data_IF_352328328324
#
_entry.id   IF_352328328324
#
_cell.length_a   1.000
_cell.length_b   1.000
_cell.length_c   1.000
_cell.angle_alpha   90.00
_cell.angle_beta   90.00
_cell.angle_gamma   90.00
#
_symmetry.space_group_name_H-M   'P 1'
#
loop_
_entity.id
_entity.type
_entity.pdbx_description
1 polymer ?
#
# COMPACT_ATOMS: atom_id res chain seq x y z
N UNK A 1 -4.15 18.92 -2.37
CA UNK A 1 -4.60 19.41 -4.13
C UNK A 1 -5.26 20.95 -3.26
N UNK A 2 -5.94 20.72 -2.49
CA UNK A 2 -6.51 22.55 -2.39
C UNK A 2 -5.89 23.72 -2.79
N UNK A 3 -4.27 23.85 -1.97
CA UNK A 3 -3.30 25.05 -2.20
C UNK A 3 -2.39 25.04 -3.23
N UNK A 4 -3.07 23.81 -4.17
CA UNK A 4 -2.17 23.53 -5.91
C UNK A 4 -1.03 23.53 -6.22
N UNK A 5 -0.41 22.85 -4.65
CA UNK A 5 0.96 22.38 -4.45
C UNK A 5 1.40 20.61 -4.78
N UNK A 6 1.09 20.42 -5.94
CA UNK A 6 1.05 18.98 -6.55
C UNK A 6 2.59 18.76 -6.25
N UNK A 7 3.74 19.14 -6.24
CA UNK A 7 4.67 18.35 -6.06
C UNK A 7 4.83 18.26 -4.31
N UNK A 8 4.12 18.88 -3.46
CA UNK A 8 3.78 18.39 -2.32
C UNK A 8 3.17 16.92 -2.23
N UNK A 9 2.85 16.44 -3.00
CA UNK A 9 2.13 15.15 -2.81
C UNK A 9 2.21 14.03 -3.29
N UNK A 10 3.74 14.21 -3.95
CA UNK A 10 3.95 13.06 -4.80
C UNK A 10 4.86 11.87 -3.83
N UNK A 11 5.73 13.22 -3.01
CA UNK A 11 6.31 12.43 -2.36
C UNK A 11 6.06 11.56 -1.14
N UNK A 12 5.33 12.28 -0.50
CA UNK A 12 4.34 11.33 0.40
C UNK A 12 3.69 10.15 -0.01
N UNK A 13 3.39 10.19 -1.43
CA UNK A 13 3.02 9.10 -1.99
C UNK A 13 3.72 7.94 -1.91
N UNK A 14 5.21 8.38 -2.98
CA UNK A 14 6.61 7.39 -3.16
C UNK A 14 6.83 6.66 -2.07
N UNK A 15 6.85 7.94 -0.38
CA UNK A 15 7.33 6.95 0.80
C UNK A 15 5.94 6.09 0.88
N UNK A 16 4.96 6.13 0.33
CA UNK A 16 3.85 5.20 0.85
C UNK A 16 4.19 3.78 0.30
N UNK A 17 4.41 3.74 -1.10
CA UNK A 17 4.58 2.75 -2.01
C UNK A 17 5.66 1.52 -1.08
N UNK A 18 6.80 2.86 -0.59
CA UNK A 18 7.52 2.00 -0.46
C UNK A 18 7.97 1.27 1.48
N UNK A 19 6.41 1.77 1.89
CA UNK A 19 6.01 1.36 3.27
C UNK A 19 5.08 0.14 2.61
N UNK A 20 4.27 0.07 2.04
CA UNK A 20 3.22 -0.88 1.22
C UNK A 20 4.09 -2.22 0.77
N UNK A 21 5.01 -1.89 0.02
CA UNK A 21 5.88 -3.03 -0.90
C UNK A 21 6.73 -3.78 0.32
N UNK A 22 7.39 -2.74 1.11
CA UNK A 22 8.79 -3.18 2.20
C UNK A 22 8.22 -4.17 3.48
N UNK A 23 7.14 -3.17 3.87
CA UNK A 23 6.37 -3.75 5.01
C UNK A 23 5.25 -4.42 4.77
N UNK A 24 3.86 -4.15 4.36
CA UNK A 24 2.89 -4.93 4.41
C UNK A 24 2.98 -5.69 3.54
N UNK A 25 3.18 -5.81 2.15
CA UNK A 25 3.35 -7.02 1.24
C UNK A 25 4.44 -8.12 1.91
N UNK A 26 5.89 -7.38 2.49
CA UNK A 26 7.04 -8.61 2.94
C UNK A 26 6.11 -9.65 4.21
N UNK A 27 5.40 -8.68 4.91
CA UNK A 27 5.05 -9.31 5.98
C UNK A 27 3.58 -10.17 5.77
N UNK A 28 2.72 -9.79 4.80
CA UNK A 28 1.96 -10.49 4.75
C UNK A 28 1.79 -11.93 4.13
N UNK A 29 3.23 -11.99 3.14
CA UNK A 29 2.94 -12.64 2.05
C UNK A 29 2.48 -13.96 2.10
N UNK A 30 2.94 -14.76 3.88
CA UNK A 30 2.39 -15.78 3.78
C UNK A 30 0.93 -16.13 3.67
N UNK A 31 0.18 -15.45 4.64
CA UNK A 31 -1.08 -14.71 4.86
C UNK A 31 -1.56 -14.97 3.27
N UNK A 32 -0.95 -14.27 2.37
CA UNK A 32 -1.79 -13.88 0.63
C UNK A 32 -1.33 -15.09 -0.02
N UNK A 33 -0.49 -15.98 0.54
CA UNK A 33 -0.17 -17.66 -0.20
C UNK A 33 -1.33 -18.87 0.82
N UNK A 34 -1.93 -18.44 1.60
CA UNK A 34 -3.19 -19.11 2.53
C UNK A 34 -2.54 -20.03 3.35
N UNK A 35 -1.20 -19.99 3.48
CA UNK A 35 -0.79 -20.63 4.55
C UNK A 35 -1.14 -20.67 5.86
N UNK A 36 -2.04 -20.03 6.00
CA UNK A 36 -2.75 -19.80 7.66
C UNK A 36 -4.47 -19.69 7.15
N UNK A 37 -4.62 -20.25 6.16
CA UNK A 37 -6.14 -20.67 5.58
C UNK A 37 -6.96 -19.94 5.02
N UNK A 38 -8.11 -20.46 3.94
CA UNK A 38 -8.68 -19.73 3.06
C UNK A 38 -8.96 -18.15 2.99
N UNK A 39 -9.76 -18.55 4.27
CA UNK A 39 -10.36 -17.25 4.93
C UNK A 39 -9.24 -16.03 5.20
N UNK A 40 -8.37 -15.92 5.41
CA UNK A 40 -6.88 -15.23 6.11
C UNK A 40 -6.40 -14.32 4.87
N UNK A 41 -6.55 -15.60 3.47
CA UNK A 41 -6.03 -15.27 2.49
C UNK A 41 -6.98 -14.09 1.48
N UNK A 42 -8.00 -14.41 1.70
CA UNK A 42 -8.80 -13.86 1.36
C UNK A 42 -9.06 -12.63 1.72
N UNK A 43 -8.98 -12.36 3.45
CA UNK A 43 -9.04 -11.01 3.87
C UNK A 43 -7.69 -10.32 3.33
N UNK A 44 -6.49 -10.66 3.13
CA UNK A 44 -5.48 -9.80 2.97
C UNK A 44 -5.48 -9.72 1.63
N UNK A 45 -6.05 -10.28 0.75
CA UNK A 45 -6.26 -9.89 -0.86
C UNK A 45 -7.30 -9.02 -1.01
N UNK A 46 -8.31 -9.07 -0.33
CA UNK A 46 -9.17 -8.11 -0.19
C UNK A 46 -8.40 -6.51 0.14
N UNK A 47 -7.99 -6.78 1.18
CA UNK A 47 -7.72 -5.63 1.75
C UNK A 47 -6.15 -4.61 0.99
N UNK A 48 -5.40 -5.71 0.35
CA UNK A 48 -4.57 -4.97 -0.42
C UNK A 48 -5.23 -4.58 -1.99
N UNK A 49 -6.32 -5.26 -2.59
CA UNK A 49 -6.94 -4.54 -3.34
C UNK A 49 -7.68 -3.61 -3.22
N UNK A 50 -8.33 -3.16 -2.46
CA UNK A 50 -9.06 -1.62 -2.15
C UNK A 50 -7.77 -0.92 -1.74
N UNK A 51 -6.65 -0.79 -1.18
CA UNK A 51 -5.67 -0.46 -1.28
C UNK A 51 -5.12 0.42 -2.50
N UNK A 52 -5.05 -0.57 -3.29
CA UNK A 52 -4.49 -0.70 -4.61
C UNK A 52 -5.37 0.41 -5.23
N UNK A 53 -6.41 -0.20 -5.32
CA UNK A 53 -7.61 0.83 -6.31
C UNK A 53 -7.68 2.35 -5.77
N UNK A 54 -7.35 2.61 -4.37
CA UNK A 54 -7.50 3.96 -3.77
C UNK A 54 -6.32 4.48 -4.38
N UNK A 55 -5.27 4.01 -4.39
CA UNK A 55 -3.78 4.31 -4.62
C UNK A 55 -3.85 4.69 -6.17
N UNK A 56 -4.34 4.37 -7.32
CA UNK A 56 -4.87 4.10 -8.34
C UNK A 56 -5.76 5.13 -8.94
N UNK A 57 -6.76 6.02 -8.10
CA UNK A 57 -7.27 7.22 -8.20
C UNK A 57 -6.65 8.20 -7.66
N UNK A 58 -5.78 8.07 -6.53
CA UNK A 58 -5.17 9.40 -6.42
C UNK A 58 -3.30 9.64 -7.22
N UNK A 59 -3.39 8.63 -8.02
CA UNK A 59 -2.25 8.54 -8.71
C UNK A 59 -2.96 8.86 -10.20
N UNK A 60 -3.81 9.05 -10.66
CA UNK A 60 -4.06 9.40 -11.90
C UNK A 60 -4.04 10.64 -12.76
N UNK A 61 -4.21 11.74 -11.65
CA UNK A 61 -4.05 13.27 -11.70
C UNK A 61 -2.38 13.38 -12.55
N UNK A 62 -1.59 12.11 -12.40
CA UNK A 62 -0.34 12.08 -12.43
C UNK A 62 0.68 11.59 -13.15
N UNK A 63 -0.22 9.90 -13.14
CA UNK A 63 0.29 8.98 -14.39
C UNK A 63 -1.32 8.44 -14.92
N UNK A 64 -2.24 9.42 -15.58
CA UNK A 64 -2.93 9.00 -16.14
C UNK A 64 -3.13 7.87 -16.86
N UNK A 65 -2.11 7.03 -17.92
CA UNK A 65 -2.44 5.83 -18.57
C UNK A 65 -2.17 4.83 -17.76
N UNK A 66 -1.48 4.90 -17.15
CA UNK A 66 -0.92 3.58 -16.22
C UNK A 66 -1.63 3.46 -15.26
N UNK A 67 -2.42 4.29 -14.68
CA UNK A 67 -3.41 4.70 -13.82
C UNK A 67 -4.80 3.63 -14.30
N UNK A 68 -5.02 3.97 -15.91
CA UNK A 68 -5.79 3.52 -16.64
C UNK A 68 -6.37 1.98 -16.93
N UNK A 69 -4.64 1.54 -17.04
CA UNK A 69 -4.46 0.22 -17.63
C UNK A 69 -4.55 -0.49 -16.18
N UNK A 70 -4.10 -0.04 -14.95
CA UNK A 70 -4.40 -1.09 -13.64
C UNK A 70 -5.92 -1.02 -13.24
N UNK A 71 -6.37 0.47 -13.19
CA UNK A 71 -7.44 0.42 -13.12
C UNK A 71 -8.90 -0.69 -13.90
N UNK A 72 -8.57 -0.74 -15.76
CA UNK A 72 -9.10 -1.86 -15.57
C UNK A 72 -8.98 -3.34 -15.93
N UNK A 73 -7.89 -3.69 -15.46
CA UNK A 73 -7.33 -5.42 -14.82
C UNK A 73 -7.88 -5.30 -12.98
N UNK A 74 -7.58 -4.32 -12.62
CA UNK A 74 -8.57 -4.05 -10.87
C UNK A 74 -10.14 -4.24 -10.98
N UNK A 75 -10.79 -3.70 -11.95
CA UNK A 75 -12.39 -3.13 -11.75
C UNK A 75 -13.36 -4.34 -11.23
N UNK A 76 -13.11 -4.93 -11.87
CA UNK A 76 -13.57 -6.45 -11.54
C UNK A 76 -13.83 -6.71 -9.54
N UNK A 77 -13.12 -6.02 -9.03
CA UNK A 77 -12.76 -6.00 -7.55
C UNK A 77 -13.71 -4.76 -7.25
N UNK A 78 -13.73 -3.67 -7.44
CA UNK A 78 -14.40 -2.53 -7.36
C UNK A 78 -15.65 -2.40 -7.23
N UNK A 79 -16.34 -1.35 -6.31
CA UNK A 79 -17.92 -1.57 -6.43
C UNK A 79 -17.85 -0.45 -7.41
N UNK A 80 -17.38 0.10 -7.61
CA UNK A 80 -17.60 1.27 -8.89
C UNK A 80 -17.94 0.57 -10.18
N UNK A 81 -19.21 0.84 -10.59
CA UNK A 81 -19.59 0.87 -12.00
C UNK A 81 -18.52 1.24 -13.29
N UNK A 82 -17.79 2.55 -12.68
CA UNK A 82 -16.81 3.48 -13.80
C UNK A 82 -16.37 2.82 -14.91
N UNK A 83 -16.15 3.49 -16.16
CA UNK A 83 -15.69 2.62 -16.82
C UNK A 83 -14.03 2.44 -16.97
N UNK A 84 -13.60 3.85 -16.43
CA UNK A 84 -12.59 4.69 -16.31
C UNK A 84 -11.90 4.80 -15.16
N UNK A 85 -11.08 5.45 -14.41
CA UNK A 85 -10.35 5.92 -13.03
C UNK A 85 -10.58 7.37 -13.11
N UNK A 86 -10.76 8.14 -14.69
CA UNK A 86 -10.95 9.66 -14.57
C UNK A 86 -12.32 9.85 -14.74
N UNK A 87 -12.89 9.01 -14.54
CA UNK A 87 -14.49 9.04 -14.08
C UNK A 87 -14.70 9.06 -12.32
N UNK A 88 -14.04 8.62 -11.63
CA UNK A 88 -13.61 8.68 -10.34
C UNK A 88 -13.62 9.66 -9.69
N UNK A 89 -14.25 10.01 -8.48
CA UNK A 89 -13.45 11.20 -7.46
C UNK A 89 -12.30 10.87 -6.88
N UNK A 90 -11.66 11.56 -6.78
CA UNK A 90 -10.30 11.67 -5.66
C UNK A 90 -11.42 11.07 -4.40
N UNK A 91 -10.72 10.25 -3.54
CA UNK A 91 -11.27 9.10 -2.40
C UNK A 91 -10.71 10.13 -1.29
N UNK A 92 -11.99 10.48 -0.14
CA UNK A 92 -12.05 11.04 0.84
C UNK A 92 -11.62 10.09 2.44
N UNK A 93 -10.95 10.85 3.34
CA UNK A 93 -10.40 10.04 4.23
C UNK A 93 -11.74 9.72 4.99
N UNK A 94 -11.81 8.24 5.67
CA UNK A 94 -12.55 7.52 6.35
C UNK A 94 -12.21 8.07 7.88
N UNK A 95 -12.58 8.56 8.58
CA UNK A 95 -11.36 8.27 9.81
C UNK A 95 -11.95 7.51 10.62
N UNK A 96 -12.87 6.61 10.12
CA UNK A 96 -12.87 5.14 11.12
C UNK A 96 -12.46 4.21 11.13
N UNK A 97 -11.20 4.04 9.76
CA UNK A 97 -10.43 3.27 9.42
C UNK A 97 -8.91 3.68 9.99
N UNK A 98 -9.07 5.11 10.99
CA UNK A 98 -7.76 5.62 11.29
C UNK A 98 -7.26 5.20 12.65
N UNK A 99 -6.96 4.13 12.84
CA UNK A 99 -6.25 3.91 14.16
C UNK A 99 -4.90 4.25 14.51
N UNK A 100 -4.98 5.44 15.13
CA UNK A 100 -3.46 6.00 15.52
C UNK A 100 -2.62 5.12 16.68
N UNK A 101 -3.31 4.03 17.59
CA UNK A 101 -2.79 2.81 18.20
C UNK A 101 -1.85 2.08 16.96
N UNK A 102 -2.54 1.36 16.19
CA UNK A 102 -1.83 0.54 15.26
C UNK A 102 -0.66 1.44 14.42
N UNK A 103 -1.03 2.22 14.35
CA UNK A 103 0.26 3.28 13.47
C UNK A 103 1.30 3.51 14.08
N UNK A 104 1.30 3.51 15.48
CA UNK A 104 2.20 3.57 16.41
C UNK A 104 3.21 2.30 16.67
N UNK A 105 2.06 1.43 16.88
CA UNK A 105 2.29 0.15 16.64
C UNK A 105 3.55 -0.57 15.50
N UNK A 106 3.00 -0.11 14.11
CA UNK A 106 3.66 -0.61 13.09
C UNK A 106 4.90 0.14 12.97
N UNK A 107 4.90 1.09 13.19
CA UNK A 107 6.12 2.24 13.29
C UNK A 107 7.19 2.10 14.01
N UNK A 108 7.03 1.64 15.16
CA UNK A 108 7.90 1.22 16.17
C UNK A 108 8.93 -0.37 15.91
N UNK A 109 7.68 -1.00 15.49
CA UNK A 109 7.77 -2.32 14.52
C UNK A 109 9.28 -1.87 13.75
N UNK A 110 9.03 -1.34 12.78
CA UNK A 110 9.60 -1.00 11.58
C UNK A 110 10.94 -0.45 11.86
N UNK A 111 10.92 0.60 13.06
CA UNK A 111 12.54 0.93 13.72
C UNK A 111 13.45 0.08 14.32
N UNK A 112 12.39 -1.02 14.86
CA UNK A 112 13.26 -1.92 15.28
C UNK A 112 14.14 -2.62 14.23
N UNK A 113 13.29 -3.28 12.72
CA UNK A 113 13.57 -4.31 12.23
C UNK A 113 14.71 -3.33 11.26
N UNK A 114 14.79 -2.02 11.02
CA UNK A 114 15.73 -1.19 10.29
C UNK A 114 17.07 -0.96 11.77
N UNK A 115 16.58 -1.08 12.94
CA UNK A 115 17.63 -1.01 13.54
C UNK A 115 18.84 -2.48 13.56
N UNK A 116 18.13 -3.19 13.20
CA UNK A 116 18.59 -4.53 13.44
C UNK A 116 19.20 -4.77 12.29
N UNK A 117 18.74 -4.53 10.93
CA UNK A 117 19.13 -4.57 9.79
C UNK A 117 21.07 -3.94 9.55
N UNK A 118 20.71 -2.79 10.19
CA UNK A 118 21.84 -1.53 10.24
C UNK A 118 23.17 -2.36 11.27
N UNK A 119 22.77 -3.30 12.50
CA UNK A 119 23.43 -3.82 13.21
C UNK A 119 23.94 -4.86 12.48
N UNK A 120 23.45 -5.83 12.18
CA UNK A 120 23.78 -6.89 11.14
C UNK A 120 24.73 -6.83 9.77
N UNK A 121 24.47 -5.89 9.15
CA UNK A 121 25.41 -5.00 7.80
C UNK A 121 26.89 -4.75 9.27
N UNK A 122 26.50 -3.56 9.72
CA UNK A 122 28.14 -3.52 10.74
C UNK A 122 28.67 -4.40 11.44
N UNK A 123 28.09 -5.79 11.44
CA UNK A 123 28.84 -7.31 11.72
C UNK A 123 28.72 -8.14 10.92
N UNK A 124 28.67 -7.74 9.34
CA UNK A 124 29.09 -8.17 7.92
C UNK A 124 28.07 -9.82 8.13
N UNK A 125 26.70 -9.85 8.76
CA UNK A 125 25.86 -10.81 8.97
C UNK A 125 25.04 -11.17 7.74
N UNK A 126 25.92 -11.96 6.68
CA UNK A 126 25.36 -11.76 5.26
C UNK A 126 23.77 -12.32 5.36
N UNK A 127 22.92 -11.58 4.69
CA UNK A 127 21.93 -11.74 4.29
C UNK A 127 21.06 -13.85 3.73
N UNK A 128 20.60 -14.18 4.77
CA UNK A 128 19.97 -15.49 3.79
C UNK A 128 19.24 -14.81 3.36
N UNK A 129 19.17 -14.98 1.72
CA UNK A 129 18.26 -14.89 0.86
C UNK A 129 17.83 -16.60 0.34
N UNK A 130 16.98 -16.76 0.83
CA UNK A 130 16.17 -18.41 0.11
C UNK A 130 15.44 -18.08 -1.10
#
# INVERSE_FOLDING_TARGET
MSAYRLYAVVTPLTKYFDSLTNCYIRLNRKRMKGEDGPEECAHSLSTLGNVLLLIVRLMAPFTPFFCEHIWRNLRHISLSSSESVHFEMIPQALNELIDKSVEKRVARMRAVIDLVRVLRERKGIPVKVH
#
